data_IF_565005334959
#
_entry.id   IF_565005334959
#
_cell.length_a   1.000
_cell.length_b   1.000
_cell.length_c   1.000
_cell.angle_alpha   90.00
_cell.angle_beta   90.00
_cell.angle_gamma   90.00
#
_symmetry.space_group_name_H-M   'P 1'
#
loop_
_entity.id
_entity.type
_entity.pdbx_description
1 polymer ?
#
# COMPACT_ATOMS: atom_id res chain seq x y z
N UNK A 1 -37.35 29.16 4.88
CA UNK A 1 -36.60 28.13 4.14
C UNK A 1 -35.15 28.10 5.12
N UNK A 2 -34.43 29.32 5.24
CA UNK A 2 -33.60 29.53 6.30
C UNK A 2 -34.11 28.89 7.55
N UNK A 3 -34.87 29.30 7.98
CA UNK A 3 -35.39 29.19 9.45
C UNK A 3 -35.58 27.41 9.50
N UNK A 4 -35.86 26.64 8.78
CA UNK A 4 -36.02 25.42 8.63
C UNK A 4 -34.75 24.64 8.37
N UNK A 5 -33.96 25.02 7.29
CA UNK A 5 -32.11 24.84 7.51
C UNK A 5 -31.94 25.27 8.89
N UNK A 6 -31.84 26.33 9.51
CA UNK A 6 -31.68 26.75 11.03
C UNK A 6 -32.31 25.66 11.91
N UNK A 7 -33.26 25.51 11.81
CA UNK A 7 -33.65 24.06 12.50
C UNK A 7 -33.93 22.80 12.57
N UNK A 8 -33.15 22.50 11.40
CA UNK A 8 -32.75 21.17 10.85
C UNK A 8 -31.11 21.38 11.39
N UNK A 9 -30.39 22.17 11.37
CA UNK A 9 -29.22 22.35 11.54
C UNK A 9 -28.98 22.49 12.89
N UNK A 10 -30.17 23.27 13.69
CA UNK A 10 -29.75 22.88 15.76
C UNK A 10 -30.71 22.04 15.73
N UNK A 11 -31.70 20.87 15.24
CA UNK A 11 -31.41 19.39 15.78
C UNK A 11 -30.13 18.56 15.26
N UNK A 12 -29.50 18.72 16.50
CA UNK A 12 -28.09 18.19 17.10
C UNK A 12 -28.39 16.64 16.71
N UNK A 13 -27.94 15.98 16.25
CA UNK A 13 -27.79 14.68 16.38
C UNK A 13 -27.15 14.74 17.28
N UNK A 14 -27.77 13.63 18.17
CA UNK A 14 -27.47 12.89 19.47
C UNK A 14 -25.94 13.18 19.74
N UNK A 15 -25.27 13.51 20.67
CA UNK A 15 -23.51 13.52 20.38
C UNK A 15 -23.39 11.96 20.65
N UNK A 16 -24.72 11.01 21.13
CA UNK A 16 -24.19 9.73 20.87
C UNK A 16 -24.10 9.11 19.75
N UNK A 17 -24.89 9.31 18.67
CA UNK A 17 -24.66 9.47 16.87
C UNK A 17 -24.10 9.69 16.61
N UNK A 18 -23.35 11.01 16.74
CA UNK A 18 -22.02 11.43 16.39
C UNK A 18 -20.57 10.76 16.50
N UNK A 19 -20.75 9.89 17.86
CA UNK A 19 -19.89 9.31 18.25
C UNK A 19 -20.28 8.26 17.24
N UNK A 20 -21.20 7.28 17.61
CA UNK A 20 -21.29 6.29 16.95
C UNK A 20 -20.85 6.02 15.34
N UNK A 21 -21.20 7.14 14.42
CA UNK A 21 -20.84 7.03 13.37
C UNK A 21 -19.50 7.59 13.12
N UNK A 22 -18.73 8.15 13.98
CA UNK A 22 -17.37 8.90 13.89
C UNK A 22 -16.69 7.78 13.50
N UNK A 23 -16.96 6.79 15.01
CA UNK A 23 -16.29 5.81 15.55
C UNK A 23 -16.41 4.29 14.54
N UNK A 24 -18.27 3.70 14.68
CA UNK A 24 -17.89 2.87 13.92
C UNK A 24 -17.74 2.46 12.10
N UNK A 25 -18.87 3.81 11.88
CA UNK A 25 -18.90 3.96 10.19
C UNK A 25 -17.38 3.87 9.69
N UNK A 26 -16.58 4.71 10.45
CA UNK A 26 -15.53 4.94 9.95
C UNK A 26 -14.49 3.90 9.16
N UNK A 27 -14.36 2.97 10.17
CA UNK A 27 -13.76 1.82 10.05
C UNK A 27 -14.33 0.79 8.56
N UNK A 28 -15.63 1.13 8.78
CA UNK A 28 -16.52 -0.40 8.04
C UNK A 28 -16.43 0.80 6.73
N UNK A 29 -16.64 2.00 6.25
CA UNK A 29 -17.13 3.04 5.43
C UNK A 29 -15.56 3.05 4.61
N UNK A 30 -14.63 2.33 5.18
CA UNK A 30 -12.93 2.80 4.69
C UNK A 30 -13.11 1.59 3.46
N UNK A 31 -12.78 2.56 2.21
CA UNK A 31 -12.72 1.78 1.11
C UNK A 31 -11.75 0.51 0.87
N UNK A 32 -10.92 0.31 1.96
CA UNK A 32 -9.86 -0.85 2.34
C UNK A 32 -10.80 -1.69 3.11
N UNK A 33 -11.57 -1.52 3.86
CA UNK A 33 -12.23 -2.74 4.49
C UNK A 33 -12.33 -3.71 4.09
N UNK A 34 -13.54 -3.86 2.99
CA UNK A 34 -13.75 -5.26 2.43
C UNK A 34 -12.86 -5.63 1.89
N UNK A 35 -12.13 -5.26 1.69
CA UNK A 35 -10.23 -5.77 0.52
C UNK A 35 -9.60 -6.60 1.94
N UNK A 36 -9.88 -5.75 3.22
CA UNK A 36 -8.77 -6.67 3.98
C UNK A 36 -9.44 -7.63 4.70
N UNK A 37 -11.03 -7.57 4.99
CA UNK A 37 -11.89 -8.86 5.12
C UNK A 37 -11.65 -9.87 4.24
N UNK A 38 -11.31 -9.46 2.94
CA UNK A 38 -11.13 -10.32 1.78
C UNK A 38 -10.15 -11.07 2.03
N UNK A 39 -8.75 -10.49 2.17
CA UNK A 39 -7.26 -11.11 2.26
C UNK A 39 -7.58 -12.00 3.70
N UNK A 40 -8.11 -11.29 4.40
CA UNK A 40 -7.46 -12.10 5.99
C UNK A 40 -8.61 -13.56 6.01
N UNK A 41 -9.85 -13.45 5.05
CA UNK A 41 -10.36 -14.99 5.28
C UNK A 41 -9.78 -15.79 4.50
N UNK A 42 -9.20 -14.95 3.06
CA UNK A 42 -8.47 -16.00 2.31
C UNK A 42 -7.14 -16.54 2.64
N UNK A 43 -6.33 -16.22 4.01
CA UNK A 43 -5.33 -16.50 4.75
C UNK A 43 -5.71 -16.80 5.87
N UNK A 44 -6.77 -17.83 6.44
CA UNK A 44 -7.32 -17.45 7.97
C UNK A 44 -5.81 -18.56 8.18
N UNK A 45 -5.30 -19.50 7.68
CA UNK A 45 -4.41 -20.67 8.31
C UNK A 45 -3.03 -19.75 8.11
N UNK A 46 -2.82 -18.73 7.76
CA UNK A 46 -1.17 -17.81 7.30
C UNK A 46 -1.72 -16.43 7.39
N UNK A 47 -2.29 -15.76 8.27
CA UNK A 47 -2.29 -14.49 8.23
C UNK A 47 -0.51 -13.94 8.72
N UNK A 48 0.18 -14.90 9.43
CA UNK A 48 1.48 -13.79 10.09
C UNK A 48 1.93 -13.78 8.86
N UNK A 49 1.98 -13.71 7.72
CA UNK A 49 2.83 -13.50 6.25
C UNK A 49 2.91 -11.76 6.81
N UNK A 50 4.24 -11.53 6.23
CA UNK A 50 4.55 -10.16 6.18
C UNK A 50 3.51 -9.29 5.43
N UNK A 51 3.21 -9.66 4.32
CA UNK A 51 2.56 -9.46 3.21
C UNK A 51 1.19 -8.96 3.97
N UNK A 52 0.53 -9.87 4.63
CA UNK A 52 -0.83 -9.08 4.54
C UNK A 52 -0.81 -8.89 6.32
N UNK A 53 -0.10 -8.76 6.98
CA UNK A 53 0.51 -7.93 8.02
C UNK A 53 0.45 -6.49 7.62
N UNK A 54 1.25 -6.03 6.47
CA UNK A 54 1.10 -4.66 5.73
C UNK A 54 0.28 -3.81 5.36
N UNK A 55 -1.04 -5.13 4.96
CA UNK A 55 -2.39 -4.64 4.75
C UNK A 55 -3.33 -4.38 5.46
N UNK A 56 -3.08 -5.34 6.36
CA UNK A 56 -3.71 -4.99 7.79
C UNK A 56 -3.67 -3.36 8.47
N UNK A 57 -2.29 -3.39 8.30
CA UNK A 57 -1.60 -1.88 9.40
C UNK A 57 -2.12 -0.81 8.01
N UNK A 58 -2.11 -0.56 6.51
CA UNK A 58 -2.23 0.06 5.86
C UNK A 58 -3.97 0.18 6.44
N UNK A 59 -4.57 -0.85 6.15
CA UNK A 59 -6.24 0.18 6.53
C UNK A 59 -6.72 0.58 7.41
N UNK A 60 -5.69 -0.09 8.66
CA UNK A 60 -5.82 0.43 10.34
C UNK A 60 -5.21 1.64 10.40
N UNK A 61 -4.38 2.29 9.84
CA UNK A 61 -4.00 3.84 9.90
C UNK A 61 -4.72 4.35 9.42
N UNK A 62 -5.02 4.25 8.19
CA UNK A 62 -6.27 4.55 7.31
C UNK A 62 -7.13 5.58 8.13
N UNK A 63 -7.59 4.10 8.60
CA UNK A 63 -9.01 4.49 9.18
C UNK A 63 -8.97 5.41 10.41
N UNK A 64 -7.54 5.17 10.96
CA UNK A 64 -7.65 6.00 12.60
C UNK A 64 -7.42 7.88 11.80
N UNK A 65 -7.09 7.49 10.52
CA UNK A 65 -6.93 9.08 9.97
C UNK A 65 -8.39 9.95 9.92
N UNK A 66 -9.22 8.81 8.97
CA UNK A 66 -10.87 9.31 8.93
C UNK A 66 -11.63 9.36 9.99
N UNK A 67 -11.52 8.36 10.74
CA UNK A 67 -12.01 9.02 12.54
C UNK A 67 -11.26 10.24 12.85
N UNK A 68 -10.08 10.58 12.97
CA UNK A 68 -9.57 11.98 13.53
C UNK A 68 -10.07 13.11 12.80
N UNK A 69 -10.02 13.02 11.48
CA UNK A 69 -10.70 13.92 10.53
C UNK A 69 -12.34 14.21 10.87
N UNK A 70 -12.90 13.04 11.03
CA UNK A 70 -14.41 13.54 11.30
C UNK A 70 -14.43 13.87 12.75
N UNK A 71 -13.76 14.02 13.77
CA UNK A 71 -13.63 15.04 15.16
C UNK A 71 -13.77 16.62 14.49
N UNK A 72 -13.59 16.95 13.66
CA UNK A 72 -13.70 18.01 13.29
C UNK A 72 -15.13 19.08 13.45
N UNK A 73 -16.28 18.16 13.21
CA UNK A 73 -17.09 18.60 13.69
C UNK A 73 -17.60 18.52 14.61
N UNK A 74 -16.86 17.85 15.95
CA UNK A 74 -16.89 18.25 17.34
C UNK A 74 -16.51 19.64 18.13
N UNK A 75 -15.67 20.12 17.05
CA UNK A 75 -14.56 21.12 17.52
C UNK A 75 -14.84 22.61 17.95
N UNK A 76 -15.60 23.16 18.41
CA UNK A 76 -15.61 24.55 18.47
C UNK A 76 -15.18 25.73 17.52
N UNK A 77 -16.57 26.51 16.84
CA UNK A 77 -15.70 27.12 15.70
C UNK A 77 -15.36 28.65 16.82
N UNK A 78 -14.42 29.33 16.68
CA UNK A 78 -13.31 30.48 17.24
C UNK A 78 -13.50 31.59 16.12
N UNK A 79 -13.34 31.10 14.89
CA UNK A 79 -12.86 31.95 14.08
C UNK A 79 -14.29 31.99 12.35
N UNK A 80 -14.07 33.04 11.54
CA UNK A 80 -15.31 32.63 11.23
C UNK A 80 -15.01 32.23 9.42
N UNK A 81 -13.46 32.19 9.60
CA UNK A 81 -12.60 31.50 8.41
C UNK A 81 -12.25 30.31 9.07
N UNK A 82 -12.59 28.94 7.49
CA UNK A 82 -12.07 27.92 7.89
C UNK A 82 -10.27 28.05 8.12
N UNK A 83 -10.17 27.03 9.01
CA UNK A 83 -10.46 25.70 9.92
C UNK A 83 -11.07 25.98 11.09
N UNK A 84 -11.73 27.75 10.80
CA UNK A 84 -12.32 28.29 12.25
C UNK A 84 -11.69 27.96 13.58
N UNK A 85 -10.89 27.06 13.70
CA UNK A 85 -10.12 27.31 15.10
C UNK A 85 -8.15 26.27 15.10
N UNK A 86 -7.54 27.07 15.60
CA UNK A 86 -5.96 26.81 15.37
C UNK A 86 -6.51 24.88 16.01
N UNK A 87 -6.96 24.69 17.27
CA UNK A 87 -7.52 23.46 17.42
C UNK A 87 -8.34 22.47 16.31
N UNK A 88 -9.05 23.37 15.50
CA UNK A 88 -9.56 22.58 14.20
C UNK A 88 -8.99 22.12 13.61
N UNK A 89 -7.67 23.21 13.23
CA UNK A 89 -6.46 22.36 12.38
C UNK A 89 -5.77 21.22 12.92
N UNK A 90 -5.02 21.92 13.98
CA UNK A 90 -4.24 20.74 14.75
C UNK A 90 -4.38 19.15 15.15
N UNK A 91 -5.97 19.21 15.57
CA UNK A 91 -6.31 17.83 15.70
C UNK A 91 -6.40 17.62 14.38
N UNK A 92 -7.68 17.51 13.65
CA UNK A 92 -8.34 16.90 12.68
C UNK A 92 -8.00 16.75 11.56
N UNK A 93 -6.84 17.48 11.19
CA UNK A 93 -5.66 17.51 9.89
C UNK A 93 -4.52 17.38 10.53
N UNK A 94 -4.22 18.23 11.40
CA UNK A 94 -2.31 17.74 11.69
C UNK A 94 -1.94 16.57 12.33
N UNK A 95 -3.02 15.95 13.20
CA UNK A 95 -3.12 14.33 14.12
C UNK A 95 -3.00 13.60 13.06
N UNK A 96 -4.46 13.68 12.65
CA UNK A 96 -4.74 12.97 11.44
C UNK A 96 -3.91 12.03 9.94
N UNK A 97 -3.46 13.62 9.32
CA UNK A 97 -2.36 13.18 8.57
C UNK A 97 -1.39 12.52 8.90
N UNK A 98 -0.38 12.23 10.18
CA UNK A 98 0.17 11.66 10.47
C UNK A 98 -0.49 9.95 10.19
N UNK A 99 -1.15 9.83 11.08
CA UNK A 99 -1.80 8.31 10.52
C UNK A 99 -2.42 7.77 9.06
N UNK A 100 -2.58 9.38 8.04
CA UNK A 100 -2.90 8.98 6.79
C UNK A 100 -0.94 8.92 6.05
N UNK A 101 -0.23 9.67 6.51
CA UNK A 101 1.39 9.39 6.23
C UNK A 101 1.59 8.27 6.43
N UNK A 102 1.68 7.45 7.70
CA UNK A 102 2.03 6.47 8.35
C UNK A 102 1.26 5.45 7.42
N UNK A 103 0.13 5.63 7.34
CA UNK A 103 -1.02 4.07 6.48
C UNK A 103 -0.33 3.82 5.13
N UNK A 104 0.34 5.34 4.34
CA UNK A 104 0.90 5.24 3.19
C UNK A 104 2.19 4.61 3.02
N UNK A 105 3.06 5.36 3.89
CA UNK A 105 4.53 4.73 3.87
C UNK A 105 4.54 3.15 4.37
N UNK A 106 3.90 2.60 5.10
CA UNK A 106 3.28 1.28 5.16
C UNK A 106 2.84 0.45 4.00
N UNK A 107 1.86 0.95 2.96
CA UNK A 107 1.64 0.60 1.98
C UNK A 107 2.78 0.52 1.21
N UNK A 108 3.56 1.98 0.81
CA UNK A 108 4.94 2.03 -0.11
C UNK A 108 6.35 0.95 0.26
N UNK A 109 6.45 0.32 1.16
CA UNK A 109 6.91 -1.24 1.44
C UNK A 109 6.69 -1.78 0.92
N UNK A 110 5.34 -2.14 0.48
CA UNK A 110 4.60 -3.36 -0.76
C UNK A 110 5.38 -3.65 -1.37
N UNK A 111 5.44 -3.20 -2.55
CA UNK A 111 6.76 -3.50 -4.18
C UNK A 111 7.88 -3.68 -3.80
N UNK A 112 8.36 -3.44 -2.35
CA UNK A 112 10.13 -3.54 -2.23
C UNK A 112 9.23 -5.16 -1.36
N UNK A 113 8.66 -5.43 -0.52
CA UNK A 113 9.07 -6.69 -0.02
C UNK A 113 8.30 -7.90 -0.75
N UNK A 114 7.39 -7.44 -1.95
CA UNK A 114 7.54 -8.33 -3.28
C UNK A 114 8.82 -8.63 -3.78
N UNK A 115 9.18 -7.52 -4.24
CA UNK A 115 10.43 -7.44 -5.07
C UNK A 115 11.60 -8.92 -3.89
N UNK A 116 11.62 -8.61 -2.91
CA UNK A 116 12.48 -9.06 -1.97
C UNK A 116 12.47 -10.34 -2.66
N UNK A 117 11.25 -10.94 -2.55
CA UNK A 117 10.94 -12.34 -2.23
C UNK A 117 11.36 -13.54 -3.66
N UNK A 118 11.61 -12.09 -4.63
CA UNK A 118 11.78 -12.59 -5.95
C UNK A 118 13.29 -12.52 -6.34
N UNK A 119 13.80 -11.46 -5.69
CA UNK A 119 14.96 -11.74 -6.35
C UNK A 119 16.34 -11.86 -5.21
N UNK A 120 17.31 -12.80 -5.68
CA UNK A 120 18.39 -13.64 -5.10
C UNK A 120 19.55 -12.36 -4.94
N UNK A 121 19.81 -11.86 -5.67
CA UNK A 121 20.51 -10.25 -5.85
C UNK A 121 20.97 -9.20 -4.84
N UNK A 122 21.61 -9.51 -3.32
CA UNK A 122 21.49 -8.37 -2.34
C UNK A 122 22.17 -6.65 -3.07
N UNK A 123 22.54 -6.92 -4.25
CA UNK A 123 23.06 -5.31 -4.25
C UNK A 123 22.08 -4.77 -5.31
N UNK A 124 21.30 -5.64 -6.31
CA UNK A 124 20.10 -4.36 -7.25
C UNK A 124 19.19 -4.12 -5.95
N UNK A 125 18.98 -4.67 -5.19
CA UNK A 125 17.53 -5.05 -4.00
C UNK A 125 18.28 -3.73 -3.08
N UNK A 126 19.42 -3.36 -2.80
CA UNK A 126 19.77 -2.30 -2.09
C UNK A 126 19.58 -0.85 -2.87
N UNK A 127 19.29 -1.20 -4.44
CA UNK A 127 19.17 0.33 -5.25
C UNK A 127 17.49 0.68 -4.76
N UNK A 128 16.61 -0.57 -4.55
CA UNK A 128 15.00 -0.65 -4.34
C UNK A 128 15.19 0.27 -2.88
N UNK A 129 16.12 -0.26 -2.13
CA UNK A 129 15.59 0.43 -0.79
C UNK A 129 15.94 1.57 -0.80
N UNK A 130 17.12 2.07 -1.18
CA UNK A 130 17.42 3.44 -0.85
C UNK A 130 16.43 4.31 -2.03
N UNK A 131 15.89 4.21 -2.49
CA UNK A 131 15.03 5.09 -3.30
C UNK A 131 13.94 5.04 -2.38
N UNK A 132 13.00 3.71 -1.94
CA UNK A 132 12.15 3.46 -1.13
C UNK A 132 11.88 4.52 0.03
N UNK A 133 13.18 4.44 0.76
CA UNK A 133 13.75 5.44 2.13
C UNK A 133 13.54 6.76 1.56
N UNK A 134 14.44 7.27 0.66
CA UNK A 134 14.09 8.36 0.29
C UNK A 134 12.51 9.06 0.02
N UNK A 135 11.73 8.11 -0.69
CA UNK A 135 10.90 8.30 -0.98
C UNK A 135 9.74 8.52 0.48
N UNK A 136 9.94 7.76 1.66
CA UNK A 136 9.33 7.34 2.41
C UNK A 136 9.76 8.65 3.11
N UNK A 137 10.65 9.86 3.55
CA UNK A 137 11.05 10.75 3.85
C UNK A 137 10.30 12.18 3.32
N UNK A 138 10.31 11.82 1.78
CA UNK A 138 9.24 13.02 1.52
C UNK A 138 7.87 12.93 2.11
N UNK A 139 7.31 11.83 2.43
CA UNK A 139 6.39 11.69 3.24
C UNK A 139 5.98 11.87 4.79
N UNK A 140 7.41 12.14 5.27
CA UNK A 140 7.66 12.69 6.83
C UNK A 140 7.65 13.80 6.77
N UNK A 141 8.40 14.39 5.97
CA UNK A 141 8.23 16.03 5.35
C UNK A 141 7.25 16.37 5.29
N UNK A 142 6.03 15.93 4.72
CA UNK A 142 4.92 16.52 4.61
C UNK A 142 4.23 16.37 5.51
N UNK A 143 4.33 15.23 6.47
CA UNK A 143 3.62 14.98 8.00
C UNK A 143 4.27 16.22 8.99
N UNK A 144 5.40 16.47 8.75
CA UNK A 144 6.00 17.04 9.61
C UNK A 144 5.44 18.99 9.03
N UNK A 145 5.21 19.28 7.67
CA UNK A 145 4.93 20.80 7.49
C UNK A 145 3.11 20.74 7.68
N UNK A 146 2.13 19.80 7.72
CA UNK A 146 0.79 19.58 8.27
C UNK A 146 0.48 20.01 10.13
N UNK A 147 1.70 19.32 10.46
CA UNK A 147 1.74 19.61 12.04
C UNK A 147 1.94 20.80 12.40
N UNK A 148 3.22 21.26 11.76
CA UNK A 148 3.78 22.74 12.44
C UNK A 148 3.00 23.97 11.72
N UNK A 149 2.00 23.78 11.21
CA UNK A 149 1.17 24.92 10.50
C UNK A 149 -0.21 25.24 11.14
N UNK A 150 0.45 26.49 11.99
CA UNK A 150 -0.65 27.32 12.20
C UNK A 150 -1.40 27.99 11.98
N UNK A 151 -2.63 28.34 11.85
CA UNK A 151 -3.36 29.07 10.67
C UNK A 151 -4.02 30.48 10.81
N UNK A 152 -3.85 30.70 12.21
CA UNK A 152 -4.41 31.70 13.13
C UNK A 152 -3.65 32.39 14.23
N UNK A 153 -2.24 32.93 13.57
CA UNK A 153 -1.87 34.14 14.14
C UNK A 153 -2.22 35.16 15.14
N UNK A 154 -2.13 34.84 16.56
CA UNK A 154 -2.58 35.98 17.00
C UNK A 154 -1.75 37.23 17.23
N UNK A 155 -2.48 38.66 16.68
CA UNK A 155 -1.47 39.89 16.32
C UNK A 155 -2.28 41.34 17.75
N UNK A 156 -1.93 41.18 18.70
CA UNK A 156 -2.50 42.40 19.19
C UNK A 156 -3.94 41.79 19.90
N UNK A 157 -4.44 40.73 20.30
CA UNK A 157 -5.29 39.86 20.65
C UNK A 157 -6.48 39.07 19.44
N UNK A 158 -6.40 40.07 18.10
CA UNK A 158 -7.41 39.29 17.09
C UNK A 158 -6.01 38.67 16.12
N UNK A 159 -6.80 37.91 15.35
CA UNK A 159 -6.26 37.04 14.36
C UNK A 159 -6.31 38.10 13.00
N UNK A 160 -5.21 38.45 12.71
CA UNK A 160 -5.17 38.94 11.25
C UNK A 160 -4.96 38.37 10.15
N UNK A 161 -5.86 39.42 9.22
CA UNK A 161 -6.93 38.40 8.04
C UNK A 161 -5.33 38.16 7.01
N UNK A 162 -4.46 39.54 6.95
CA UNK A 162 -3.44 39.80 6.15
C UNK A 162 -2.52 38.58 6.08
N UNK A 163 -1.79 38.36 7.77
CA UNK A 163 -1.58 37.26 8.16
C UNK A 163 -1.53 36.09 7.95
N UNK A 164 -3.17 35.27 8.24
CA UNK A 164 -3.82 34.01 7.63
C UNK A 164 -3.23 33.97 6.60
N UNK A 165 -3.86 34.99 5.41
CA UNK A 165 -3.67 34.50 3.70
C UNK A 165 -2.47 33.91 3.37
N UNK A 166 -0.74 35.16 4.40
CA UNK A 166 0.12 35.19 3.51
C UNK A 166 0.91 33.70 4.52
N UNK A 167 0.13 33.18 5.50
CA UNK A 167 0.74 32.08 5.84
C UNK A 167 0.04 30.56 5.48
N UNK A 168 -0.95 31.02 5.12
CA UNK A 168 -1.98 30.03 4.14
C UNK A 168 -1.41 29.20 2.85
N UNK A 169 -0.98 30.54 2.81
CA UNK A 169 -0.50 30.81 0.95
C UNK A 169 1.02 30.08 0.99
N UNK A 170 1.80 30.13 2.47
CA UNK A 170 3.07 29.49 2.52
C UNK A 170 3.59 28.35 2.60
N UNK A 171 2.35 27.75 2.93
CA UNK A 171 1.80 26.26 4.04
C UNK A 171 0.76 25.26 2.29
N UNK A 172 0.21 25.93 1.64
CA UNK A 172 0.14 25.27 0.09
C UNK A 172 1.33 25.78 -1.00
N UNK A 173 1.97 26.32 -0.56
CA UNK A 173 3.46 26.20 -1.57
C UNK A 173 4.47 25.21 -1.05
N UNK A 174 4.65 25.03 -0.03
CA UNK A 174 5.35 23.69 0.38
C UNK A 174 4.70 22.57 0.57
N UNK A 175 3.17 22.86 0.60
CA UNK A 175 2.21 21.21 0.64
C UNK A 175 2.51 21.12 -1.13
N UNK A 176 1.93 21.98 -1.86
CA UNK A 176 2.17 21.48 -3.51
C UNK A 176 3.58 21.12 -4.05
N UNK A 177 4.59 21.83 -3.51
CA UNK A 177 6.19 21.83 -3.81
C UNK A 177 5.97 20.08 -3.40
N UNK A 178 6.25 19.54 -2.27
CA UNK A 178 5.96 17.98 -1.50
C UNK A 178 5.39 17.46 -2.85
N UNK A 179 4.13 18.07 -2.83
CA UNK A 179 3.40 16.94 -3.85
C UNK A 179 4.11 16.61 -4.75
N UNK A 180 4.65 17.50 -5.38
CA UNK A 180 5.70 17.11 -6.83
C UNK A 180 6.45 16.47 -6.73
N UNK A 181 7.12 16.69 -5.73
CA UNK A 181 8.48 15.62 -5.55
C UNK A 181 8.07 14.53 -4.86
N UNK A 182 6.92 14.17 -4.61
CA UNK A 182 6.57 12.75 -3.89
C UNK A 182 6.23 12.30 -5.50
N UNK A 183 5.77 13.23 -6.60
CA UNK A 183 5.32 12.06 -7.61
C UNK A 183 6.48 12.03 -8.37
N UNK A 184 7.32 12.21 -8.41
CA UNK A 184 8.61 12.15 -9.13
C UNK A 184 9.51 10.96 -8.85
N UNK A 185 9.59 11.41 -7.03
CA UNK A 185 10.12 9.80 -6.88
C UNK A 185 9.54 8.81 -6.53
N UNK A 186 7.90 9.00 -6.56
CA UNK A 186 7.15 8.15 -7.11
C UNK A 186 7.41 6.92 -7.91
N UNK A 187 7.36 7.76 -9.58
CA UNK A 187 7.59 7.65 -10.33
C UNK A 187 8.82 6.81 -11.06
N UNK A 188 10.07 7.69 -9.97
CA UNK A 188 11.57 6.71 -10.17
C UNK A 188 11.10 5.62 -9.77
N UNK A 189 10.77 5.27 -8.30
CA UNK A 189 10.56 4.00 -7.55
C UNK A 189 9.92 3.05 -8.55
N UNK A 190 8.52 3.20 -8.90
CA UNK A 190 7.96 2.17 -10.35
C UNK A 190 9.03 2.03 -11.50
N UNK A 191 9.70 2.63 -11.62
CA UNK A 191 10.68 2.38 -12.48
C UNK A 191 12.00 1.63 -12.37
N UNK A 192 12.58 1.50 -11.27
CA UNK A 192 13.32 1.50 -10.63
C UNK A 192 13.10 -0.35 -10.10
N UNK A 193 11.68 -0.37 -9.59
CA UNK A 193 11.23 -1.92 -9.54
C UNK A 193 10.72 -2.73 -10.71
N UNK A 194 10.04 -2.30 -11.83
CA UNK A 194 10.55 -2.32 -13.32
C UNK A 194 11.66 -3.15 -13.63
N UNK A 195 12.40 -2.03 -13.86
CA UNK A 195 13.80 -2.14 -14.30
C UNK A 195 15.00 -3.75 -13.86
N UNK A 196 14.29 -3.78 -12.15
CA UNK A 196 15.03 -4.87 -11.71
C UNK A 196 14.21 -6.18 -11.57
N UNK A 197 12.66 -6.11 -11.64
CA UNK A 197 11.97 -7.00 -12.49
C UNK A 197 12.61 -7.84 -13.50
N UNK A 198 12.79 -6.29 -14.49
CA UNK A 198 12.65 -7.13 -15.90
C UNK A 198 14.39 -7.95 -15.99
N UNK A 199 14.98 -7.17 -15.28
CA UNK A 199 16.50 -7.69 -15.51
C UNK A 199 16.68 -9.16 -14.73
N UNK A 200 15.74 -9.72 -13.62
CA UNK A 200 16.11 -11.21 -12.94
C UNK A 200 14.98 -11.67 -13.65
N UNK A 201 14.23 -11.41 -13.62
CA UNK A 201 12.71 -12.50 -14.20
C UNK A 201 12.95 -13.14 -15.88
N UNK A 202 13.39 -11.97 -16.63
CA UNK A 202 13.86 -12.67 -18.03
C UNK A 202 15.05 -13.34 -17.83
N UNK A 203 16.23 -13.33 -17.62
CA UNK A 203 17.17 -13.90 -17.25
C UNK A 203 16.71 -15.73 -16.42
N UNK A 204 15.35 -15.62 -15.54
CA UNK A 204 15.03 -16.63 -15.26
C UNK A 204 14.24 -17.39 -16.05
N UNK A 205 13.22 -16.99 -16.69
CA UNK A 205 12.06 -17.18 -17.49
C UNK A 205 13.01 -17.70 -18.49
N UNK A 206 14.15 -17.59 -19.19
CA UNK A 206 14.30 -17.94 -20.21
C UNK A 206 15.45 -19.65 -20.58
N UNK A 207 15.66 -19.77 -18.20
CA UNK A 207 15.48 -20.78 -18.28
C UNK A 207 14.59 -21.97 -17.56
N UNK A 208 13.40 -21.48 -16.94
CA UNK A 208 12.40 -21.81 -16.54
C UNK A 208 11.38 -22.36 -17.24
N UNK A 209 11.37 -21.34 -18.56
CA UNK A 209 10.63 -22.01 -19.65
C UNK A 209 10.75 -23.49 -20.24
N UNK A 210 12.08 -23.83 -20.12
CA UNK A 210 12.70 -24.60 -20.49
C UNK A 210 12.78 -25.79 -19.40
N UNK A 211 11.67 -25.69 -18.19
CA UNK A 211 11.46 -26.53 -16.90
C UNK A 211 9.39 -26.40 -16.75
N UNK A 212 9.09 -26.05 -17.60
CA UNK A 212 7.41 -26.17 -17.46
C UNK A 212 6.71 -25.62 -16.04
N UNK A 213 7.42 -24.85 -15.37
CA UNK A 213 6.73 -24.28 -14.16
C UNK A 213 5.77 -23.69 -14.65
N UNK A 214 4.38 -23.67 -14.75
CA UNK A 214 3.52 -22.65 -14.96
C UNK A 214 3.26 -21.67 -13.74
N UNK A 215 3.09 -22.08 -12.31
CA UNK A 215 3.02 -21.51 -11.30
C UNK A 215 3.61 -19.52 -11.47
N UNK A 216 5.13 -19.81 -11.76
CA UNK A 216 6.43 -18.96 -11.67
C UNK A 216 5.88 -18.01 -12.97
N UNK A 217 5.24 -18.24 -13.71
CA UNK A 217 4.91 -17.91 -15.32
C UNK A 217 3.50 -16.92 -14.74
N UNK A 218 2.65 -17.52 -14.24
CA UNK A 218 1.41 -17.16 -14.05
C UNK A 218 1.50 -15.68 -12.61
N UNK A 219 2.37 -16.30 -12.00
CA UNK A 219 2.77 -14.95 -10.87
C UNK A 219 2.76 -13.56 -10.78
N UNK A 220 4.65 -13.74 -12.23
CA UNK A 220 5.00 -12.88 -12.73
C UNK A 220 3.89 -12.47 -13.67
N UNK A 221 2.93 -12.54 -14.42
CA UNK A 221 2.12 -11.97 -14.78
C UNK A 221 0.89 -11.13 -14.11
N UNK A 222 0.75 -11.43 -13.33
CA UNK A 222 0.26 -10.71 -11.97
C UNK A 222 0.67 -9.80 -11.40
N UNK A 223 1.98 -9.61 -10.69
CA UNK A 223 2.95 -8.93 -10.22
C UNK A 223 3.59 -8.00 -11.41
N UNK A 224 3.49 -8.11 -12.81
CA UNK A 224 3.78 -7.51 -13.93
C UNK A 224 2.64 -6.21 -14.04
N UNK A 225 1.19 -7.04 -14.11
CA UNK A 225 0.07 -6.42 -14.36
C UNK A 225 -0.06 -5.21 -13.49
N UNK A 226 -0.04 -5.30 -12.35
CA UNK A 226 0.01 -4.59 -11.27
C UNK A 226 0.95 -3.25 -11.16
N UNK A 227 2.45 -3.52 -11.80
CA UNK A 227 2.70 -2.69 -12.21
C UNK A 227 2.43 -1.73 -12.93
N UNK A 228 2.28 -2.00 -13.98
CA UNK A 228 2.04 -2.12 -15.62
C UNK A 228 0.78 -0.65 -15.10
N UNK A 229 -0.14 -1.19 -14.79
CA UNK A 229 -1.23 -0.22 -14.06
C UNK A 229 -1.17 0.87 -13.55
N UNK A 230 -0.16 0.83 -12.34
CA UNK A 230 0.28 1.72 -11.11
C UNK A 230 1.34 2.90 -12.70
N UNK A 231 1.97 2.07 -13.07
CA UNK A 231 2.81 3.70 -14.04
C UNK A 231 1.77 3.49 -14.94
N UNK A 232 0.74 3.15 -15.79
CA UNK A 232 -0.10 3.76 -16.79
C UNK A 232 -1.26 5.00 -15.69
N UNK A 233 -1.50 4.85 -14.37
CA UNK A 233 -2.52 5.51 -13.81
C UNK A 233 -1.58 6.74 -13.06
N UNK A 234 -0.12 6.53 -12.63
CA UNK A 234 0.65 7.69 -12.57
C UNK A 234 1.52 8.66 -13.99
N UNK A 235 1.10 8.06 -14.98
CA UNK A 235 1.47 8.45 -16.10
C UNK A 235 0.21 9.61 -17.10
N UNK A 236 -0.81 8.91 -16.81
CA UNK A 236 -1.79 10.35 -16.86
C UNK A 236 -2.67 10.84 -16.08
N UNK A 237 -2.17 10.42 -14.72
CA UNK A 237 -2.27 11.83 -13.64
C UNK A 237 -1.35 12.44 -13.36
N UNK A 238 0.06 12.80 -13.28
CA UNK A 238 1.18 13.61 -13.94
C UNK A 238 0.78 14.44 -14.13
N UNK A 239 0.56 14.39 -15.59
CA UNK A 239 0.30 15.97 -16.21
C UNK A 239 -0.75 16.72 -15.31
N UNK A 240 -2.00 16.08 -15.20
CA UNK A 240 -2.79 17.03 -14.53
C UNK A 240 -2.70 17.10 -12.95
N UNK A 241 -1.75 16.34 -12.35
CA UNK A 241 -1.09 16.94 -10.81
C UNK A 241 -0.57 17.88 -10.85
N UNK A 242 0.58 17.77 -12.35
CA UNK A 242 1.79 19.19 -12.36
C UNK A 242 1.11 20.00 -12.80
N UNK A 243 0.27 20.14 -13.54
CA UNK A 243 -0.07 21.38 -14.50
C UNK A 243 -0.89 22.34 -13.16
N UNK A 244 -1.89 21.05 -12.08
CA UNK A 244 -2.75 22.10 -11.23
C UNK A 244 -1.57 22.42 -10.07
N UNK A 245 -0.97 21.83 -9.61
CA UNK A 245 0.35 21.92 -8.35
C UNK A 245 0.97 23.38 -9.04
N UNK A 246 1.29 23.33 -10.26
CA UNK A 246 2.12 24.56 -10.44
C UNK A 246 1.37 25.68 -11.17
N UNK A 247 -0.41 25.57 -11.16
CA UNK A 247 -1.63 26.87 -11.09
C UNK A 247 -1.34 27.68 -9.56
N UNK A 248 -1.49 26.61 -8.91
CA UNK A 248 -1.62 26.80 -7.60
C UNK A 248 -0.29 27.65 -6.64
N UNK A 249 0.80 27.37 -6.64
CA UNK A 249 2.09 27.77 -6.58
C UNK A 249 1.99 29.25 -7.06
N UNK A 250 1.54 29.10 -8.98
CA UNK A 250 1.38 30.75 -9.55
C UNK A 250 0.28 31.68 -8.75
N UNK A 251 -1.08 31.25 -8.59
CA UNK A 251 -1.73 32.34 -7.81
C UNK A 251 -1.20 32.64 -6.53
N UNK A 252 -0.66 31.76 -5.84
CA UNK A 252 0.02 32.22 -4.58
C UNK A 252 1.00 33.44 -4.58
N UNK A 253 1.81 33.39 -5.66
CA UNK A 253 3.04 34.01 -5.79
C UNK A 253 2.49 35.43 -6.60
N UNK A 254 0.96 35.17 -7.61
CA UNK A 254 0.38 36.46 -8.50
C UNK A 254 -0.41 37.01 -7.07
N UNK A 255 -0.71 36.50 -6.21
CA UNK A 255 -1.33 37.58 -5.06
C UNK A 255 -2.99 37.83 -5.52
N UNK A 256 -3.31 37.03 -6.32
CA UNK A 256 -4.81 36.88 -7.18
C UNK A 256 -5.65 36.04 -6.51
N UNK A 257 -7.13 37.03 -6.03
CA UNK A 257 -7.90 36.26 -5.01
C UNK A 257 -8.84 35.55 -5.75
N UNK A 258 -8.50 34.45 -6.79
CA UNK A 258 -9.22 33.82 -7.24
C UNK A 258 -8.41 32.74 -6.55
N UNK A 259 -8.82 32.12 -5.54
CA UNK A 259 -8.40 30.63 -5.09
C UNK A 259 -8.86 29.70 -6.05
N UNK A 260 -8.60 28.99 -6.62
CA UNK A 260 -8.82 27.59 -7.32
C UNK A 260 -8.74 26.91 -5.80
N UNK A 261 -9.68 25.77 -6.04
CA UNK A 261 -9.72 24.83 -4.78
C UNK A 261 -8.95 24.08 -4.59
N UNK A 262 -7.84 24.00 -3.59
CA UNK A 262 -7.15 22.81 -4.16
C UNK A 262 -7.94 21.79 -3.27
N UNK A 263 -9.17 21.71 -3.02
CA UNK A 263 -9.96 20.26 -2.72
C UNK A 263 -10.22 19.18 -3.75
N UNK A 264 -10.24 20.10 -5.16
CA UNK A 264 -10.61 18.99 -6.48
C UNK A 264 -9.01 18.38 -6.91
N UNK A 265 -7.89 18.95 -6.65
CA UNK A 265 -6.80 18.22 -6.99
C UNK A 265 -6.25 17.57 -5.68
N UNK A 266 -6.70 17.10 -4.61
CA UNK A 266 -6.19 16.35 -3.42
C UNK A 266 -7.08 15.17 -4.30
N UNK A 267 -8.50 15.71 -4.18
CA UNK A 267 -8.97 14.29 -4.34
C UNK A 267 -8.65 13.82 -5.61
N UNK A 268 -8.09 14.04 -6.64
CA UNK A 268 -7.39 13.50 -7.81
C UNK A 268 -6.55 12.48 -7.70
N UNK A 269 -5.24 13.36 -6.69
CA UNK A 269 -4.07 12.94 -6.27
C UNK A 269 -4.62 11.26 -5.39
N UNK A 270 -5.59 11.28 -4.16
CA UNK A 270 -6.01 10.43 -3.51
C UNK A 270 -6.37 9.18 -5.08
N UNK A 271 -7.17 9.30 -5.41
CA UNK A 271 -7.50 8.58 -6.64
C UNK A 271 -6.77 7.92 -6.69
N UNK A 272 -5.23 8.31 -7.63
CA UNK A 272 -3.89 7.33 -8.20
C UNK A 272 -3.24 6.62 -6.93
N UNK A 273 -3.69 6.91 -5.70
CA UNK A 273 -2.91 6.33 -4.64
C UNK A 273 -3.87 5.25 -4.68
N UNK A 274 -5.51 5.60 -4.36
CA UNK A 274 -6.05 4.47 -3.99
C UNK A 274 -6.28 3.33 -5.49
N UNK A 275 -5.90 4.01 -6.09
CA UNK A 275 -5.37 2.64 -7.51
C UNK A 275 -4.65 2.23 -6.50
N UNK A 276 -3.10 2.24 -6.92
CA UNK A 276 -1.87 1.78 -6.14
C UNK A 276 -2.19 1.01 -5.37
N UNK A 277 -3.23 1.18 -3.90
CA UNK A 277 -3.07 1.03 -2.56
C UNK A 277 -4.24 -0.59 -3.06
N UNK A 278 -4.84 -0.46 -3.57
CA UNK A 278 -6.35 -1.42 -4.00
C UNK A 278 -5.41 -2.23 -4.94
N UNK A 279 -4.86 -2.31 -5.86
CA UNK A 279 -3.80 -3.47 -6.78
C UNK A 279 -3.19 -3.82 -5.75
N UNK A 280 -2.76 -4.01 -4.42
CA UNK A 280 -1.80 -4.43 -3.68
C UNK A 280 -2.62 -5.48 -2.88
N UNK A 281 -3.87 -5.22 -2.71
CA UNK A 281 -4.96 -6.51 -1.94
C UNK A 281 -5.22 -7.03 -3.08
N UNK A 282 -5.59 -6.54 -4.35
CA UNK A 282 -5.55 -7.53 -5.85
C UNK A 282 -4.90 -8.49 -5.60
N UNK A 283 -3.69 -8.25 -5.91
CA UNK A 283 -2.01 -8.98 -6.24
C UNK A 283 -2.60 -9.94 -5.25
N UNK A 284 -2.45 -9.50 -3.79
CA UNK A 284 -2.63 -10.70 -2.48
C UNK A 284 -3.72 -12.07 -2.85
N UNK A 285 -5.00 -11.18 -3.28
CA UNK A 285 -6.13 -12.44 -3.68
C UNK A 285 -6.07 -13.14 -4.77
N UNK A 286 -5.34 -12.30 -6.16
CA UNK A 286 -4.78 -13.45 -7.07
C UNK A 286 -3.49 -14.54 -7.03
N UNK A 287 -2.85 -13.80 -5.91
CA UNK A 287 -1.55 -14.88 -5.46
C UNK A 287 -2.57 -16.14 -4.76
N UNK A 288 -3.76 -16.26 -3.70
CA UNK A 288 -4.03 -17.32 -3.13
C UNK A 288 -4.60 -18.08 -4.25
N UNK A 289 -5.43 -17.59 -5.06
CA UNK A 289 -6.29 -18.32 -5.97
C UNK A 289 -5.28 -19.21 -6.97
N UNK A 290 -3.94 -18.29 -7.65
CA UNK A 290 -3.17 -19.35 -8.15
C UNK A 290 -2.44 -20.50 -7.51
N UNK A 291 -2.27 -20.17 -6.12
CA UNK A 291 -1.20 -21.26 -5.19
C UNK A 291 -2.71 -22.55 -5.31
N UNK A 292 -3.73 -22.33 -4.99
CA UNK A 292 -4.54 -23.20 -4.15
C UNK A 292 -5.03 -24.08 -5.88
N UNK A 293 -5.20 -23.36 -7.01
CA UNK A 293 -5.58 -23.94 -8.28
C UNK A 293 -4.31 -24.94 -8.83
N UNK A 294 -2.82 -24.35 -8.63
CA UNK A 294 -1.80 -25.14 -8.56
C UNK A 294 -1.57 -26.71 -7.77
N UNK A 295 -1.78 -26.73 -6.39
CA UNK A 295 -1.96 -27.17 -5.00
C UNK A 295 -3.19 -28.83 -6.20
N UNK A 296 -4.41 -28.25 -6.66
CA UNK A 296 -5.67 -28.88 -6.98
C UNK A 296 -5.41 -29.97 -7.98
N UNK A 297 -4.18 -29.21 -9.01
CA UNK A 297 -3.68 -29.95 -10.48
C UNK A 297 -2.64 -30.93 -10.04
N UNK A 298 -1.93 -30.55 -9.05
CA UNK A 298 -0.74 -31.42 -8.64
C UNK A 298 -1.37 -33.27 -8.35
N UNK A 299 -2.35 -32.79 -7.03
CA UNK A 299 -3.03 -33.58 -6.55
C UNK A 299 -3.72 -34.59 -7.68
N UNK A 300 -4.56 -34.10 -8.84
CA UNK A 300 -5.22 -34.82 -9.81
C UNK A 300 -4.43 -35.62 -10.25
N UNK A 301 -2.87 -35.49 -10.82
CA UNK A 301 -2.09 -36.34 -10.68
C UNK A 301 -1.29 -37.17 -10.18
N UNK A 302 -1.30 -36.79 -8.82
CA UNK A 302 -1.25 -38.26 -8.13
C UNK A 302 -1.82 -39.53 -7.98
N UNK A 303 -3.24 -39.04 -7.86
CA UNK A 303 -4.32 -40.16 -8.03
C UNK A 303 -4.74 -41.13 -9.43
N UNK A 304 -4.03 -40.58 -10.44
CA UNK A 304 -3.80 -41.44 -11.62
C UNK A 304 -2.95 -42.13 -11.20
N UNK A 305 -2.77 -43.06 -10.63
CA UNK A 305 -2.18 -44.78 -10.47
C UNK A 305 -2.55 -45.80 -11.54
N UNK A 306 -1.29 -46.06 -12.16
CA UNK A 306 -2.17 -46.82 -13.44
C UNK A 306 -2.36 -48.31 -12.68
N UNK A 307 -3.61 -48.24 -12.63
CA UNK A 307 -4.06 -49.44 -12.08
C UNK A 307 -3.03 -50.39 -13.19
N UNK A 308 -2.03 -50.59 -12.35
CA UNK A 308 -0.95 -52.09 -12.52
C UNK A 308 -2.18 -52.75 -12.53
N UNK A 309 -2.28 -53.13 -13.81
CA UNK A 309 -2.72 -55.34 -14.07
C UNK A 309 -1.48 -55.61 -14.34
N UNK A 310 -0.94 -55.64 -13.03
CA UNK A 310 0.39 -56.87 -13.27
C UNK A 310 -0.40 -58.02 -12.65
N UNK A 311 -0.85 -59.07 -13.94
CA UNK A 311 -0.45 -60.29 -13.44
C UNK A 311 0.99 -60.60 -13.08
N UNK A 312 1.76 -60.87 -12.14
CA UNK A 312 2.50 -61.55 -12.49
C UNK A 312 2.65 -62.59 -11.05
N UNK A 313 2.14 -63.82 -11.66
CA UNK A 313 3.09 -65.19 -10.93
C UNK A 313 4.00 -64.97 -10.01
N UNK A 314 4.19 -65.12 -8.69
CA UNK A 314 4.86 -65.59 -7.90
C UNK A 314 6.45 -66.49 -8.06
N UNK A 315 6.88 -65.98 -8.87
CA UNK A 315 8.30 -67.38 -8.76
C UNK A 315 9.20 -66.66 -7.63
N UNK A 316 9.17 -67.65 -7.00
CA UNK A 316 10.53 -67.26 -5.61
C UNK A 316 11.83 -67.27 -6.03
N UNK A 317 12.52 -66.65 -5.84
CA UNK A 317 14.20 -67.11 -6.25
C UNK A 317 14.49 -66.30 -4.62
N UNK A 318 15.27 -66.83 -4.28
CA UNK A 318 16.27 -66.51 -3.15
C UNK A 318 17.88 -67.62 -3.32
N UNK A 319 18.88 -67.37 -2.95
CA UNK A 319 19.32 -66.40 -2.54
C UNK A 319 21.04 -66.58 -3.46
N UNK A 320 21.40 -65.18 -3.17
CA UNK A 320 23.15 -65.27 -2.73
C UNK A 320 23.86 -63.85 -2.85
N UNK A 321 24.63 -64.64 -1.34
CA UNK A 321 25.08 -63.46 -0.66
C UNK A 321 26.72 -63.22 -1.60
N UNK A 322 26.87 -61.85 -1.40
CA UNK A 322 28.42 -61.62 -1.64
C UNK A 322 28.80 -59.64 -1.50
N UNK A 323 28.99 -59.56 0.09
CA UNK A 323 30.07 -58.43 0.69
C UNK A 323 30.90 -58.33 -0.72
N UNK A 324 30.84 -56.59 -1.22
CA UNK A 324 32.38 -55.89 -1.18
C UNK A 324 32.20 -54.33 -0.92
N UNK A 325 32.96 -53.41 -0.38
CA UNK A 325 33.55 -52.35 0.20
C UNK A 325 33.31 -50.79 -0.42
N UNK A 326 33.19 -49.85 0.01
CA UNK A 326 33.70 -48.84 0.10
C UNK A 326 32.96 -47.45 -1.04
N UNK A 327 32.61 -46.63 -0.66
CA UNK A 327 33.53 -44.82 -0.55
C UNK A 327 32.65 -44.12 0.16
N UNK A 328 33.57 -43.28 0.61
CA UNK A 328 33.15 -41.61 0.98
C UNK A 328 32.18 -40.77 0.63
N UNK A 329 31.61 -40.55 0.50
CA UNK A 329 30.54 -38.96 0.61
C UNK A 329 30.62 -38.08 1.39
N UNK A 330 31.87 -37.40 1.38
CA UNK A 330 31.94 -36.33 2.27
C UNK A 330 30.84 -35.17 1.57
N UNK A 331 29.83 -34.56 2.34
CA UNK A 331 29.44 -33.84 3.05
C UNK A 331 29.23 -32.52 2.15
N UNK A 332 28.75 -31.86 1.34
CA UNK A 332 28.22 -30.64 0.79
C UNK A 332 26.82 -30.68 0.92
N UNK A 333 26.38 -30.07 2.65
CA UNK A 333 24.94 -30.42 2.84
C UNK A 333 25.06 -28.91 3.66
N UNK A 334 25.14 -27.91 3.32
CA UNK A 334 25.25 -26.48 3.86
C UNK A 334 25.03 -24.97 2.95
N UNK A 335 24.33 -25.13 2.24
CA UNK A 335 23.69 -24.32 1.80
C UNK A 335 21.95 -24.16 1.37
N UNK A 336 20.96 -25.43 1.77
CA UNK A 336 19.61 -25.19 1.11
C UNK A 336 18.63 -25.13 2.35
N UNK A 337 19.34 -24.63 3.53
CA UNK A 337 18.49 -24.51 5.06
C UNK A 337 16.80 -23.78 5.21
N UNK A 338 17.30 -23.15 3.79
CA UNK A 338 16.69 -21.56 4.33
C UNK A 338 15.15 -21.96 3.40
N UNK A 339 14.51 -22.70 3.15
CA UNK A 339 14.32 -22.97 1.61
C UNK A 339 12.95 -24.34 2.14
N UNK A 340 13.65 -25.18 3.05
CA UNK A 340 12.23 -26.21 3.70
C UNK A 340 11.82 -25.68 4.45
N UNK A 341 11.87 -24.47 5.45
CA UNK A 341 11.32 -24.38 6.55
C UNK A 341 9.45 -24.46 6.62
N UNK A 342 9.43 -24.21 5.02
CA UNK A 342 7.76 -23.59 4.54
C UNK A 342 7.29 -25.12 4.66
N UNK A 343 7.56 -25.91 4.86
CA UNK A 343 6.91 -27.52 4.74
C UNK A 343 6.72 -28.51 5.48
N UNK A 344 6.88 -28.21 6.65
CA UNK A 344 7.20 -29.16 8.04
C UNK A 344 6.51 -28.56 9.35
N UNK A 345 5.19 -28.63 9.24
CA UNK A 345 4.22 -29.00 10.24
C UNK A 345 3.10 -28.75 10.21
N UNK A 346 2.22 -29.32 9.83
CA UNK A 346 0.48 -29.85 10.59
C UNK A 346 0.41 -30.79 10.81
N UNK A 347 0.79 -31.20 11.91
CA UNK A 347 -0.26 -32.26 12.68
C UNK A 347 -1.36 -31.20 12.68
#
# INVERSE_FOLDING_TARGET
>A
MQEILKFAENRTISPTDTYQIVFLCSFITNQYFVWVVLVLLLNIGNWKRPVIIVLFFHWLFRSIGDILTSFKELIPRQFNKWPYSNKGWTYPYGVASLFWYLSEIIGDWYPLLRTKAIINNPQKIRVVYVICITFNIVKITQFYNFITYIPFKIVNGMPSDTTYFKDLGNHRIKQWGNVIVQLIISFLYDLAVIRILKTQIFNKIKRDIMRKNRFIANFKFISEYRIKISMISTIIAFPFLFCFSFLCISQTFSRKNNTISSLSAESIRQCVLNINYSLMYIDQILLRFFVERNKNNKEKYKNSSPLNYSNHYKLKYYPNSSSFSSQHEQTYASKHKYLELDYININ
#
